data_IF_808250089006
#
_entry.id   IF_808250089006
#
_cell.length_a   1.000
_cell.length_b   1.000
_cell.length_c   1.000
_cell.angle_alpha   90.00
_cell.angle_beta   90.00
_cell.angle_gamma   90.00
#
_symmetry.space_group_name_H-M   'P 1'
#
loop_
_entity.id
_entity.type
_entity.pdbx_description
1 polymer ?
#
# COMPACT_ATOMS: atom_id res chain seq x y z
N UNK A 1 18.18 14.29 25.54
CA UNK A 1 16.89 13.49 25.84
C UNK A 1 16.25 13.59 24.83
N UNK A 2 16.29 13.10 23.64
CA UNK A 2 15.44 13.61 22.34
C UNK A 2 14.34 12.77 22.54
N UNK A 3 12.60 13.12 22.69
CA UNK A 3 12.10 12.34 22.28
C UNK A 3 11.55 11.78 21.32
N UNK A 4 11.53 10.47 21.52
CA UNK A 4 11.35 9.74 20.23
C UNK A 4 9.76 10.33 19.70
N UNK A 5 9.52 10.59 18.30
CA UNK A 5 8.44 11.61 18.39
C UNK A 5 7.80 9.94 17.16
N UNK A 6 6.36 9.89 17.82
CA UNK A 6 5.05 8.60 17.03
C UNK A 6 4.88 9.11 16.21
N UNK A 7 5.19 8.17 15.14
CA UNK A 7 5.28 7.89 13.89
C UNK A 7 3.67 7.08 12.96
N UNK A 8 2.97 8.11 12.80
CA UNK A 8 1.86 7.21 11.67
C UNK A 8 2.57 6.99 10.24
N UNK A 9 2.60 5.65 9.68
CA UNK A 9 2.68 5.03 8.77
C UNK A 9 1.32 4.93 7.44
N UNK A 10 1.37 5.50 6.67
CA UNK A 10 0.25 5.90 5.44
C UNK A 10 0.85 5.16 4.21
N UNK A 11 0.19 4.70 3.40
CA UNK A 11 0.73 3.93 1.91
C UNK A 11 -0.41 4.71 0.98
N UNK A 12 -0.45 5.17 -0.14
CA UNK A 12 -0.36 5.77 -1.29
C UNK A 12 -0.27 4.88 -2.42
N UNK A 13 -1.57 4.96 -3.51
CA UNK A 13 -1.41 4.16 -4.36
C UNK A 13 -1.68 5.68 -5.28
N UNK A 14 -1.48 5.28 -6.72
CA UNK A 14 -2.54 6.07 -7.67
C UNK A 14 -1.94 5.81 -9.44
N UNK A 15 -2.62 6.28 -10.24
CA UNK A 15 -2.10 5.77 -11.54
C UNK A 15 -1.65 6.97 -12.19
N UNK A 16 -0.80 6.49 -12.49
CA UNK A 16 0.49 7.08 -13.18
C UNK A 16 1.31 6.47 -14.16
N UNK A 17 1.30 7.19 -15.33
CA UNK A 17 2.12 6.53 -16.70
C UNK A 17 3.50 6.24 -16.42
N UNK A 18 4.09 6.98 -15.45
CA UNK A 18 5.37 6.91 -15.20
C UNK A 18 5.91 6.54 -13.71
N UNK A 19 4.58 6.47 -12.89
CA UNK A 19 4.90 6.25 -11.25
C UNK A 19 4.37 4.89 -10.79
N UNK A 20 4.36 3.61 -10.91
CA UNK A 20 3.96 2.67 -10.78
C UNK A 20 4.11 2.14 -9.59
N UNK A 21 4.72 3.21 -8.34
CA UNK A 21 5.10 2.57 -7.23
C UNK A 21 4.08 3.05 -5.88
N UNK A 22 3.70 1.93 -5.52
CA UNK A 22 2.99 2.82 -3.85
C UNK A 22 3.95 3.32 -3.37
N UNK A 23 3.72 4.49 -2.71
CA UNK A 23 4.73 5.64 -1.68
C UNK A 23 4.08 4.72 -0.17
N UNK A 24 5.09 4.80 0.66
CA UNK A 24 5.18 5.10 2.33
C UNK A 24 5.50 5.88 2.41
N UNK A 25 4.55 6.56 3.51
CA UNK A 25 4.94 7.94 4.03
C UNK A 25 4.64 8.00 5.55
N UNK A 26 5.76 8.63 6.30
CA UNK A 26 5.72 8.78 7.55
C UNK A 26 5.18 10.21 7.65
N UNK A 27 4.12 9.90 8.82
CA UNK A 27 4.02 11.26 9.20
C UNK A 27 4.04 11.20 10.62
N UNK A 28 4.21 13.06 11.26
CA UNK A 28 4.30 13.09 12.65
C UNK A 28 2.71 12.74 12.82
N UNK A 29 2.64 11.84 14.29
CA UNK A 29 1.46 11.63 14.79
C UNK A 29 0.93 13.25 15.91
N UNK A 30 1.33 13.69 16.07
CA UNK A 30 1.70 15.06 16.80
C UNK A 30 0.97 15.93 16.00
N UNK A 31 1.72 16.30 14.79
CA UNK A 31 1.54 17.33 13.84
C UNK A 31 0.78 17.38 12.89
N UNK A 32 0.93 15.84 11.87
CA UNK A 32 0.06 15.57 10.66
C UNK A 32 1.56 15.91 9.46
N UNK A 33 2.86 16.38 10.21
CA UNK A 33 3.30 16.70 9.06
C UNK A 33 3.99 15.22 8.36
N UNK A 34 4.33 15.34 6.96
CA UNK A 34 4.97 14.26 6.44
C UNK A 34 6.66 14.26 6.94
N UNK A 35 7.14 13.29 7.36
CA UNK A 35 8.63 13.66 8.22
C UNK A 35 9.38 12.64 6.88
N UNK A 36 9.02 11.67 6.24
CA UNK A 36 9.52 11.08 5.02
C UNK A 36 8.63 9.95 4.63
N UNK A 37 9.52 10.15 2.80
CA UNK A 37 8.67 9.36 2.17
C UNK A 37 9.71 7.96 1.63
N UNK A 38 9.47 6.72 1.66
CA UNK A 38 9.92 5.96 0.97
C UNK A 38 9.25 5.27 -0.38
N UNK A 39 10.05 4.67 -1.16
CA UNK A 39 9.20 3.94 -2.70
C UNK A 39 9.01 2.56 -2.18
N UNK A 40 7.32 2.18 -2.03
CA UNK A 40 7.48 0.51 -2.31
C UNK A 40 7.53 0.13 -3.78
N UNK A 41 6.62 -1.35 -3.57
CA UNK A 41 6.62 -2.21 -4.96
C UNK A 41 5.77 -1.27 -6.24
N UNK A 42 6.82 -1.55 -6.93
CA UNK A 42 6.34 -1.21 -8.49
C UNK A 42 4.84 -2.07 -8.66
N UNK A 43 3.71 -1.36 -8.78
CA UNK A 43 2.49 -2.14 -9.17
C UNK A 43 1.96 -1.73 -10.32
N UNK A 44 1.50 -1.80 -11.07
CA UNK A 44 0.63 -1.35 -12.41
C UNK A 44 -0.83 -0.73 -11.89
N UNK A 45 -1.14 0.67 -11.73
CA UNK A 45 -2.34 1.00 -11.65
C UNK A 45 -2.75 0.63 -10.11
N UNK A 46 -2.23 0.70 -8.69
CA UNK A 46 -2.54 0.63 -7.69
C UNK A 46 -3.86 1.62 -7.10
N UNK A 47 -4.87 1.28 -7.73
CA UNK A 47 -5.98 2.00 -7.17
C UNK A 47 -7.13 1.79 -6.27
N UNK A 48 -6.42 0.42 -5.12
CA UNK A 48 -7.31 0.31 -3.78
C UNK A 48 -6.50 -0.04 -2.83
N UNK A 49 -5.95 0.30 -1.72
CA UNK A 49 -5.39 -0.02 -0.24
C UNK A 49 -6.05 -0.32 0.85
N UNK A 50 -5.83 -1.75 1.10
CA UNK A 50 -6.82 -1.80 2.34
C UNK A 50 -5.74 -2.60 3.03
N UNK A 51 -5.47 -2.01 4.56
CA UNK A 51 -4.63 -2.68 5.80
C UNK A 51 -5.70 -3.65 6.70
N UNK A 52 -5.45 -4.86 6.23
CA UNK A 52 -5.62 -5.83 7.51
C UNK A 52 -6.01 -4.91 9.17
N UNK A 53 -6.64 -5.78 9.95
CA UNK A 53 -7.27 -5.43 10.99
C UNK A 53 -6.44 -5.17 12.24
N UNK A 54 -5.75 -6.54 11.94
CA UNK A 54 -4.06 -6.34 12.67
C UNK A 54 -2.90 -5.92 12.52
N UNK A 55 -2.88 -5.00 11.58
CA UNK A 55 -1.76 -4.25 10.34
C UNK A 55 -0.53 -4.73 9.93
N UNK A 56 -0.80 -6.26 10.17
CA UNK A 56 0.26 -6.69 9.71
C UNK A 56 0.08 -7.40 8.01
N UNK A 57 -0.78 -6.76 7.36
CA UNK A 57 -0.83 -6.57 5.79
C UNK A 57 -1.19 -6.29 4.98
N UNK A 58 -1.31 -5.49 3.53
CA UNK A 58 -1.20 -4.56 2.95
C UNK A 58 -2.20 -5.57 1.75
N UNK A 59 -3.03 -5.26 1.23
CA UNK A 59 -3.57 -5.97 0.35
C UNK A 59 -3.80 -4.84 -1.03
N UNK A 60 -3.46 -4.96 -2.14
CA UNK A 60 -3.72 -3.97 -3.22
C UNK A 60 -4.43 -4.38 -4.71
N UNK A 61 -5.27 -3.48 -4.82
CA UNK A 61 -5.85 -4.09 -5.92
C UNK A 61 -5.08 -3.48 -7.30
N UNK A 62 -4.65 -4.32 -8.32
CA UNK A 62 -4.49 -3.49 -9.75
C UNK A 62 -5.17 -3.26 -10.46
N UNK A 63 -5.56 -2.20 -11.24
CA UNK A 63 -6.66 -1.70 -12.16
C UNK A 63 -6.34 -1.79 -13.43
N UNK A 64 -6.12 -2.99 -14.04
CA UNK A 64 -5.75 -3.68 -15.26
C UNK A 64 -6.32 -3.77 -15.90
N UNK A 65 -7.03 -3.55 -17.43
CA UNK A 65 -7.68 -3.75 -18.19
C UNK A 65 -7.30 -5.48 -19.05
N UNK A 66 -5.79 -5.40 -19.63
CA UNK A 66 -5.49 -6.70 -20.03
C UNK A 66 -3.45 -6.28 -19.78
N UNK A 67 -3.18 -7.44 -19.42
CA UNK A 67 -3.38 -8.89 -19.44
C UNK A 67 -5.04 -9.35 -18.25
N UNK A 68 -5.06 -8.85 -17.12
CA UNK A 68 -6.28 -8.85 -16.56
C UNK A 68 -5.84 -8.09 -14.98
N UNK A 69 -6.60 -7.46 -14.41
CA UNK A 69 -6.43 -7.17 -13.04
C UNK A 69 -6.16 -7.79 -11.79
N UNK A 70 -5.44 -7.61 -11.21
CA UNK A 70 -4.56 -8.57 -9.95
C UNK A 70 -4.71 -7.77 -8.84
N UNK A 71 -5.02 -8.68 -7.76
CA UNK A 71 -4.76 -8.24 -6.21
C UNK A 71 -3.43 -8.62 -5.28
N UNK A 72 -2.49 -8.10 -5.09
CA UNK A 72 -1.07 -7.96 -4.02
C UNK A 72 -1.67 -8.43 -2.44
N UNK A 73 -1.03 -9.12 -2.13
CA UNK A 73 -0.82 -8.79 -0.69
C UNK A 73 0.21 -9.11 -0.50
N UNK A 74 0.48 -8.11 0.52
CA UNK A 74 2.13 -7.94 1.28
C UNK A 74 2.06 -7.59 2.52
N UNK A 75 2.97 -8.44 3.26
CA UNK A 75 3.62 -8.38 4.73
C UNK A 75 3.97 -6.73 4.56
N UNK A 76 3.56 -6.48 5.88
CA UNK A 76 4.55 -5.35 7.04
C UNK A 76 5.03 -5.55 7.42
N UNK A 77 6.55 -4.64 7.31
CA UNK A 77 7.33 -3.92 8.43
C UNK A 77 6.76 -3.55 9.30
N UNK A 78 6.74 -3.46 10.81
CA UNK A 78 6.03 -2.91 11.37
C UNK A 78 6.56 -1.21 12.18
N UNK A 79 8.26 -0.76 11.46
CA UNK A 79 8.63 -0.03 12.20
C UNK A 79 8.63 0.87 10.95
N UNK A 80 8.96 -0.03 10.03
CA UNK A 80 9.38 1.05 8.53
C UNK A 80 8.03 1.28 7.82
N UNK A 81 7.00 0.49 7.50
CA UNK A 81 6.10 -0.24 6.86
C UNK A 81 6.77 -0.08 5.45
N UNK A 82 7.61 -0.90 5.48
CA UNK A 82 8.37 -1.58 4.28
C UNK A 82 7.55 -3.13 3.89
N UNK A 83 7.14 -3.00 2.59
CA UNK A 83 6.17 -3.90 2.16
C UNK A 83 6.88 -5.52 1.41
N UNK A 84 7.02 -6.52 1.61
CA UNK A 84 7.21 -7.68 1.71
C UNK A 84 6.00 -8.70 1.04
N UNK A 85 6.32 -8.99 -0.82
CA UNK A 85 5.55 -9.60 -1.13
C UNK A 85 4.94 -11.12 -0.75
N UNK A 86 3.92 -11.46 -0.43
CA UNK A 86 3.22 -12.51 -0.15
C UNK A 86 2.54 -13.29 -1.11
N UNK A 87 1.84 -12.39 -2.10
CA UNK A 87 1.09 -13.07 -2.97
C UNK A 87 0.71 -12.33 -4.08
N UNK A 88 0.45 -13.06 -5.51
CA UNK A 88 -0.38 -11.66 -6.53
C UNK A 88 -1.00 -12.83 -7.09
N UNK A 89 -2.71 -12.29 -7.32
CA UNK A 89 -3.61 -13.48 -7.42
C UNK A 89 -4.28 -12.62 -8.60
N UNK A 90 -4.96 -13.19 -9.65
CA UNK A 90 -5.70 -13.10 -10.44
C UNK A 90 -7.07 -12.09 -9.85
N UNK A 91 -7.72 -11.23 -10.42
CA UNK A 91 -8.94 -11.03 -10.09
C UNK A 91 -10.22 -11.65 -10.32
N UNK A 92 -9.91 -12.25 -11.33
CA UNK A 92 -10.69 -12.67 -12.64
C UNK A 92 -11.55 -12.13 -12.89
N UNK A 93 -11.14 -10.66 -13.09
CA UNK A 93 -12.07 -9.51 -14.09
C UNK A 93 -10.81 -8.43 -15.10
N UNK A 94 -11.71 -7.47 -14.88
CA UNK A 94 -10.82 -6.39 -15.54
C UNK A 94 -10.64 -5.24 -14.64
N UNK A 95 -10.01 -4.71 -14.16
CA UNK A 95 -10.36 -3.39 -13.57
C UNK A 95 -11.26 -3.82 -11.87
N UNK A 96 -10.34 -4.19 -11.02
CA UNK A 96 -11.12 -4.06 -9.88
C UNK A 96 -10.77 -2.84 -9.06
N UNK A 97 -11.98 -2.21 -8.99
CA UNK A 97 -12.27 -1.50 -7.85
C UNK A 97 -12.81 -1.16 -6.79
N UNK A 98 -12.87 -1.96 -5.92
CA UNK A 98 -12.69 -2.10 -4.79
C UNK A 98 -12.30 -3.62 -3.90
N UNK A 99 -11.63 -3.44 -2.50
CA UNK A 99 -11.58 -4.47 -2.13
C UNK A 99 -11.85 -4.50 -0.50
N UNK A 100 -12.07 -5.30 0.30
CA UNK A 100 -12.91 -5.24 1.57
C UNK A 100 -12.17 -7.00 1.93
N UNK A 101 -11.81 -6.53 3.49
CA UNK A 101 -11.84 -7.41 4.64
C UNK A 101 -13.00 -8.15 5.42
N UNK A 102 -12.88 -9.29 4.98
CA UNK A 102 -14.08 -9.84 6.21
C UNK A 102 -13.50 -10.32 7.71
N UNK A 103 -14.07 -9.84 8.65
CA UNK A 103 -13.74 -9.98 10.06
C UNK A 103 -13.50 -11.60 10.03
#
# INVERSE_FOLDING_TARGET
MTKQETTFIAYAGGYAPNSQNVKILHLSAKTGELLSEATGPKIENPSWLTISHNKRFLYIASETASPQGRIHSYAIHAISGALTLISNVASGGALPGCLSEHP
#
